data_IF_870677936564
#
_entry.id   IF_870677936564
#
_cell.length_a   1.000
_cell.length_b   1.000
_cell.length_c   1.000
_cell.angle_alpha   90.00
_cell.angle_beta   90.00
_cell.angle_gamma   90.00
#
_symmetry.space_group_name_H-M   'P 1'
#
loop_
_entity.id
_entity.type
_entity.pdbx_description
1 polymer ?
#
# COMPACT_ATOMS: atom_id res chain seq x y z
N UNK A 1 -17.91 -3.40 -10.96
CA UNK A 1 -18.18 -3.78 -9.49
C UNK A 1 -17.02 -5.31 -9.61
N UNK A 2 -16.25 -4.91 -8.90
CA UNK A 2 -14.92 -6.28 -8.80
C UNK A 2 -15.37 -6.96 -7.62
N UNK A 3 -16.54 -7.02 -7.73
CA UNK A 3 -17.16 -8.25 -5.89
C UNK A 3 -15.98 -9.74 -6.10
N UNK A 4 -15.44 -10.11 -5.88
CA UNK A 4 -15.01 -11.39 -6.04
C UNK A 4 -13.34 -11.78 -6.61
N UNK A 5 -12.88 -9.83 -6.57
CA UNK A 5 -11.68 -10.13 -7.20
C UNK A 5 -10.47 -10.12 -6.24
N UNK A 6 -9.25 -10.72 -6.08
CA UNK A 6 -8.26 -10.69 -5.42
C UNK A 6 -7.38 -9.50 -5.91
N UNK A 7 -7.01 -8.65 -4.35
CA UNK A 7 -6.32 -7.23 -4.47
C UNK A 7 -4.35 -7.70 -4.59
N UNK A 8 -3.89 -7.19 -5.49
CA UNK A 8 -2.19 -7.67 -5.11
C UNK A 8 -1.58 -6.29 -4.86
N UNK A 9 -1.60 -5.91 -3.89
CA UNK A 9 -0.51 -4.78 -4.16
C UNK A 9 0.98 -4.69 -4.03
N UNK A 10 1.73 -3.98 -4.90
CA UNK A 10 2.91 -3.97 -5.26
C UNK A 10 3.46 -2.69 -5.39
N UNK A 11 4.63 -2.56 -5.17
CA UNK A 11 5.53 -1.50 -4.98
C UNK A 11 5.90 0.11 -5.78
N UNK A 12 5.98 -0.94 -6.95
CA UNK A 12 6.38 0.30 -8.46
C UNK A 12 4.99 0.05 -9.66
N UNK A 13 4.78 1.36 -10.27
CA UNK A 13 3.43 1.05 -11.37
C UNK A 13 3.83 0.35 -12.39
N UNK A 14 5.36 -0.04 -12.60
CA UNK A 14 6.10 -0.94 -13.64
C UNK A 14 5.70 -2.35 -13.26
N UNK A 15 5.22 -2.86 -11.84
CA UNK A 15 5.03 -4.26 -11.57
C UNK A 15 4.01 -4.82 -11.78
N UNK A 16 2.65 -3.46 -11.81
CA UNK A 16 1.52 -3.93 -12.12
C UNK A 16 1.13 -3.69 -13.69
N UNK A 17 2.39 -3.55 -14.73
CA UNK A 17 2.27 -3.53 -16.27
C UNK A 17 2.15 -5.01 -16.44
N UNK A 18 3.17 -5.23 -15.73
CA UNK A 18 3.51 -6.54 -16.00
C UNK A 18 2.59 -7.87 -15.45
N UNK A 19 2.41 -7.73 -14.59
CA UNK A 19 1.39 -8.62 -13.33
C UNK A 19 -0.08 -8.80 -13.88
N UNK A 20 -0.41 -7.36 -14.66
CA UNK A 20 -1.87 -7.88 -15.35
C UNK A 20 -1.38 -8.52 -16.33
N UNK A 21 -0.46 -8.48 -17.06
CA UNK A 21 -0.29 -9.29 -18.69
C UNK A 21 -0.46 -10.68 -18.25
N UNK A 22 0.35 -11.05 -16.64
CA UNK A 22 0.42 -12.64 -16.40
C UNK A 22 -0.78 -13.16 -16.13
N UNK A 23 -1.86 -12.51 -15.04
CA UNK A 23 -3.00 -12.40 -14.05
C UNK A 23 -4.29 -12.59 -14.70
N UNK A 24 -4.39 -11.90 -15.50
CA UNK A 24 -5.29 -11.84 -15.89
C UNK A 24 -6.64 -10.57 -15.09
N UNK A 25 -7.88 -10.88 -15.71
CA UNK A 25 -8.82 -10.26 -14.64
C UNK A 25 -9.29 -10.71 -13.82
N UNK A 26 -8.52 -12.43 -13.08
CA UNK A 26 -9.85 -12.59 -12.05
C UNK A 26 -8.17 -11.63 -10.69
N UNK A 27 -7.26 -10.98 -10.79
CA UNK A 27 -6.83 -10.12 -10.05
C UNK A 27 -6.85 -8.54 -10.49
N UNK A 28 -6.82 -7.66 -9.44
CA UNK A 28 -7.03 -5.88 -9.24
C UNK A 28 -5.35 -6.17 -8.67
N UNK A 29 -4.48 -5.56 -9.43
CA UNK A 29 -3.15 -5.16 -9.22
C UNK A 29 -3.07 -3.72 -9.36
N UNK A 30 -2.41 -3.63 -7.84
CA UNK A 30 -2.51 -1.81 -7.53
C UNK A 30 -0.95 -1.33 -7.07
N UNK A 31 -0.46 -0.13 -7.44
CA UNK A 31 0.93 -0.12 -6.64
C UNK A 31 0.55 1.02 -5.72
N UNK A 32 1.48 0.64 -4.32
CA UNK A 32 1.70 1.85 -3.26
C UNK A 32 2.66 3.16 -3.66
N UNK A 33 3.42 2.45 -4.94
CA UNK A 33 4.13 3.97 -5.33
C UNK A 33 5.27 4.07 -4.10
N UNK A 34 5.60 3.40 -3.66
CA UNK A 34 6.96 3.44 -2.78
C UNK A 34 6.25 3.08 -1.58
N UNK A 35 6.67 4.07 -0.25
CA UNK A 35 6.14 3.95 1.36
C UNK A 35 5.46 5.33 1.20
N UNK A 36 4.12 4.75 1.90
CA UNK A 36 3.36 5.27 2.46
C UNK A 36 3.00 5.91 4.16
N UNK A 37 4.19 4.96 4.49
CA UNK A 37 4.29 6.31 5.78
C UNK A 37 5.83 6.48 6.43
N UNK A 38 5.68 7.06 7.06
CA UNK A 38 7.50 7.58 7.55
C UNK A 38 7.57 8.10 8.90
N UNK A 39 8.93 8.13 9.56
CA UNK A 39 8.73 9.20 10.86
C UNK A 39 8.41 10.55 10.58
N UNK A 40 8.10 11.89 11.35
CA UNK A 40 8.22 12.74 11.36
C UNK A 40 8.81 14.33 10.58
N UNK A 41 8.67 14.43 10.00
CA UNK A 41 9.90 15.26 9.00
C UNK A 41 10.15 16.22 10.21
N UNK A 42 9.43 16.31 11.37
CA UNK A 42 9.84 17.17 12.26
C UNK A 42 10.15 16.93 13.88
N UNK A 43 11.20 16.63 14.30
CA UNK A 43 11.59 16.02 15.51
C UNK A 43 12.17 14.73 15.65
N UNK A 44 12.25 13.67 16.65
CA UNK A 44 13.02 12.78 16.36
C UNK A 44 12.36 11.45 16.48
N UNK A 45 10.63 11.29 16.28
CA UNK A 45 10.27 10.77 15.99
C UNK A 45 10.17 9.23 16.62
N UNK A 46 10.96 8.79 17.45
CA UNK A 46 11.13 7.68 18.22
C UNK A 46 11.23 8.21 19.71
N UNK A 47 10.55 7.33 20.16
CA UNK A 47 10.31 7.40 21.93
C UNK A 47 11.10 6.59 22.05
N UNK A 48 12.58 7.06 22.89
CA UNK A 48 13.49 5.96 23.82
C UNK A 48 13.10 5.52 25.15
N UNK A 49 12.21 6.06 25.48
CA UNK A 49 11.40 5.67 27.45
C UNK A 49 10.69 4.12 26.72
N UNK A 50 9.92 4.08 25.68
CA UNK A 50 8.95 3.14 25.35
C UNK A 50 9.51 2.44 24.41
N UNK A 51 10.54 1.96 24.81
CA UNK A 51 11.51 0.65 23.84
C UNK A 51 11.68 1.02 22.55
N UNK A 52 12.10 2.38 22.16
CA UNK A 52 12.80 2.89 21.51
C UNK A 52 10.99 3.07 20.03
N UNK A 53 9.89 3.23 20.21
CA UNK A 53 8.61 3.00 19.82
C UNK A 53 8.20 4.41 18.56
N UNK A 54 8.57 3.87 17.42
CA UNK A 54 8.00 5.09 16.18
C UNK A 54 7.19 5.50 15.86
N UNK A 55 6.98 7.17 15.74
CA UNK A 55 5.68 7.58 15.64
C UNK A 55 5.94 7.90 14.28
N UNK A 56 5.15 6.87 13.47
CA UNK A 56 4.76 6.77 11.71
C UNK A 56 3.47 7.79 11.69
N UNK A 57 3.81 8.37 10.59
CA UNK A 57 2.84 9.44 9.88
C UNK A 57 2.61 9.27 8.60
N UNK A 58 0.93 9.80 8.29
CA UNK A 58 0.92 8.80 6.63
C UNK A 58 1.58 10.48 6.07
N UNK A 59 2.41 9.93 4.47
CA UNK A 59 3.01 10.61 3.81
C UNK A 59 2.13 11.45 3.28
N UNK A 60 2.07 12.83 3.38
CA UNK A 60 0.78 13.77 2.46
C UNK A 60 0.85 13.42 1.41
N UNK A 61 2.10 13.19 0.28
CA UNK A 61 1.20 13.14 -1.28
C UNK A 61 0.53 11.68 -1.36
N UNK A 62 0.47 10.79 -0.14
CA UNK A 62 0.31 9.52 -0.34
C UNK A 62 -1.05 8.95 0.10
N UNK A 63 -1.50 10.57 0.47
CA UNK A 63 -3.12 10.28 0.76
C UNK A 63 -4.46 9.79 -0.19
N UNK A 64 -3.91 10.16 -1.32
CA UNK A 64 -4.75 9.71 -2.19
C UNK A 64 -4.15 8.32 -2.48
N UNK A 65 -3.73 7.63 -2.78
CA UNK A 65 -3.15 6.46 -2.37
C UNK A 65 -3.54 5.48 -1.68
N UNK A 66 -3.26 5.97 -0.38
CA UNK A 66 -3.99 5.22 1.07
C UNK A 66 -5.09 5.44 0.76
N UNK A 67 -6.04 5.99 0.28
CA UNK A 67 -7.66 6.40 0.37
C UNK A 67 -8.05 5.52 -0.87
N UNK A 68 -7.38 5.40 -2.01
CA UNK A 68 -7.54 4.20 -2.92
C UNK A 68 -7.57 2.71 -2.73
N UNK A 69 -6.33 2.42 -1.98
CA UNK A 69 -5.85 1.18 -1.47
C UNK A 69 -7.17 0.33 -0.27
N UNK A 70 -7.12 1.75 0.34
CA UNK A 70 -7.97 1.07 1.58
C UNK A 70 -9.72 0.60 0.98
N UNK A 71 -9.90 1.79 -0.33
CA UNK A 71 -11.26 1.19 -0.98
C UNK A 71 -10.89 -0.03 -1.53
N UNK A 72 -10.08 -0.55 -2.26
CA UNK A 72 -10.32 -1.52 -3.11
C UNK A 72 -9.78 -2.71 -1.94
N UNK A 73 -9.17 -2.67 -0.90
CA UNK A 73 -8.97 -3.96 -0.20
C UNK A 73 -10.33 -4.21 0.36
N UNK A 74 -11.46 -2.98 0.70
CA UNK A 74 -12.70 -3.51 1.11
C UNK A 74 -13.27 -4.01 -0.08
N UNK A 75 -13.15 -4.30 -0.91
CA UNK A 75 -14.22 -4.63 -1.88
C UNK A 75 -13.62 -5.42 -2.34
N UNK A 76 -12.52 -6.53 -2.13
CA UNK A 76 -11.70 -7.97 -2.38
C UNK A 76 -11.69 -8.39 -1.44
N UNK A 77 -12.40 -9.64 -1.78
CA UNK A 77 -12.13 -10.98 -0.33
C UNK A 77 -10.60 -11.22 -0.08
N UNK A 78 -9.54 -10.67 -0.49
CA UNK A 78 -7.96 -11.33 -0.45
C UNK A 78 -7.25 -10.33 -0.82
N UNK A 79 -6.36 -9.96 -0.02
CA UNK A 79 -4.72 -8.66 -0.31
C UNK A 79 -4.08 -9.67 0.29
N UNK A 80 -3.28 -9.66 -1.52
CA UNK A 80 -1.79 -9.98 -1.51
C UNK A 80 -1.01 -9.23 -1.27
N UNK A 81 0.04 -8.76 -0.36
CA UNK A 81 1.52 -7.89 -0.11
C UNK A 81 2.37 -9.04 -1.06
N UNK A 82 2.47 -8.02 -2.06
CA UNK A 82 4.04 -8.45 -2.74
C UNK A 82 5.17 -7.04 -2.95
N UNK A 83 5.54 -6.40 -1.81
CA UNK A 83 6.73 -5.91 -1.73
C UNK A 83 8.25 -6.49 -2.55
N UNK A 84 8.95 -5.92 -2.82
CA UNK A 84 10.16 -6.55 -3.13
C UNK A 84 11.06 -7.18 -1.80
#
# INVERSE_FOLDING_TARGET
MTKGKKLIIVESPTKVKTLKKFLGNSYHVESSVGHIRDLPSKGFGIDLENNFEPAYENLPDKKEVIAKLKKTAKECDTVYLSPD
#
